data_IF_870090232722
#
_entry.id   IF_870090232722
#
_cell.length_a   1.000
_cell.length_b   1.000
_cell.length_c   1.000
_cell.angle_alpha   90.00
_cell.angle_beta   90.00
_cell.angle_gamma   90.00
#
_symmetry.space_group_name_H-M   'P 1'
#
loop_
_entity.id
_entity.type
_entity.pdbx_description
1 polymer ?
#
# COMPACT_ATOMS: atom_id res chain seq x y z
N UNK A 1 2.39 -21.66 43.65
CA UNK A 1 3.36 -21.16 43.08
C UNK A 1 4.15 -22.47 42.16
N UNK A 2 3.77 -22.13 41.20
CA UNK A 2 4.62 -23.00 39.83
C UNK A 2 5.27 -21.74 39.10
N UNK A 3 6.63 -21.77 39.18
CA UNK A 3 7.74 -20.84 38.31
C UNK A 3 7.63 -21.71 37.12
N UNK A 4 6.76 -21.62 36.15
CA UNK A 4 7.56 -22.01 34.78
C UNK A 4 8.27 -21.07 34.21
N UNK A 5 9.80 -21.41 34.53
CA UNK A 5 10.85 -21.22 33.67
C UNK A 5 11.29 -21.45 32.29
N UNK A 6 10.49 -20.27 31.55
CA UNK A 6 10.65 -20.35 29.96
C UNK A 6 12.22 -20.38 29.53
N UNK A 7 12.69 -21.49 28.94
CA UNK A 7 13.94 -21.23 28.57
C UNK A 7 14.14 -20.59 27.57
N UNK A 8 14.71 -19.09 27.45
CA UNK A 8 15.55 -18.53 26.08
C UNK A 8 16.12 -18.93 25.74
N UNK A 9 16.10 -19.14 23.98
CA UNK A 9 17.17 -20.01 23.34
C UNK A 9 18.31 -19.32 22.69
N UNK A 10 19.23 -19.95 23.38
CA UNK A 10 20.67 -18.89 23.32
C UNK A 10 21.26 -19.46 21.80
N UNK A 11 22.02 -18.75 20.90
CA UNK A 11 22.85 -19.00 20.05
C UNK A 11 23.77 -19.96 20.13
N UNK A 12 24.21 -20.91 19.02
CA UNK A 12 24.94 -22.13 19.67
C UNK A 12 25.73 -22.04 18.79
N UNK A 13 26.94 -22.52 19.00
CA UNK A 13 28.48 -22.24 18.54
C UNK A 13 29.63 -22.32 19.38
N UNK A 14 30.66 -22.97 19.36
CA UNK A 14 31.62 -23.57 20.36
C UNK A 14 32.69 -22.11 20.27
N UNK A 15 33.00 -21.50 19.70
CA UNK A 15 34.33 -20.76 19.24
C UNK A 15 34.28 -19.33 18.72
N UNK A 16 33.20 -18.28 19.12
CA UNK A 16 33.56 -17.05 18.95
C UNK A 16 32.79 -16.43 20.55
N UNK A 17 32.73 -14.90 20.37
CA UNK A 17 32.86 -14.29 21.86
C UNK A 17 31.30 -13.75 21.77
N UNK A 18 30.30 -14.56 21.03
CA UNK A 18 28.85 -14.25 20.66
C UNK A 18 27.98 -15.45 20.98
N UNK A 19 28.57 -16.47 21.73
CA UNK A 19 27.95 -17.97 22.19
C UNK A 19 27.26 -17.55 23.37
N UNK A 20 26.24 -17.69 23.96
CA UNK A 20 25.56 -17.61 25.26
C UNK A 20 25.30 -16.16 25.11
N UNK A 21 24.66 -14.99 23.98
CA UNK A 21 24.58 -13.54 24.51
C UNK A 21 22.68 -14.19 23.89
N UNK A 22 21.70 -12.89 24.82
CA UNK A 22 20.13 -13.00 24.11
C UNK A 22 20.52 -12.50 22.73
N UNK A 23 19.26 -12.82 21.52
CA UNK A 23 19.62 -12.67 20.45
C UNK A 23 19.04 -11.03 20.52
N UNK A 24 19.55 -10.68 19.15
CA UNK A 24 19.72 -9.26 19.16
C UNK A 24 18.36 -8.70 18.59
N UNK A 25 17.15 -7.88 18.75
CA UNK A 25 16.12 -7.54 18.39
C UNK A 25 16.41 -6.19 17.42
N UNK A 26 16.29 -6.29 16.41
CA UNK A 26 16.47 -5.32 15.06
C UNK A 26 15.10 -4.70 14.71
N UNK A 27 14.32 -3.94 14.78
CA UNK A 27 13.81 -3.10 14.00
C UNK A 27 13.93 -2.17 12.72
N UNK A 28 14.52 -2.83 11.83
CA UNK A 28 14.26 -1.47 10.85
C UNK A 28 13.39 -1.81 9.63
N UNK A 29 12.58 -1.01 9.51
CA UNK A 29 12.05 -0.25 8.15
C UNK A 29 10.95 1.38 8.92
N UNK A 30 11.47 2.42 9.20
CA UNK A 30 10.65 3.58 9.03
C UNK A 30 9.56 3.33 8.67
N UNK A 31 8.06 3.11 8.86
CA UNK A 31 7.05 3.22 8.41
C UNK A 31 6.63 3.97 7.08
N UNK A 32 7.25 4.06 6.17
CA UNK A 32 6.82 4.45 4.82
C UNK A 32 6.13 3.66 3.85
N UNK A 33 5.08 3.89 3.27
CA UNK A 33 4.50 2.82 2.29
C UNK A 33 5.14 2.24 1.54
N UNK A 34 5.61 0.96 0.37
CA UNK A 34 6.36 0.80 0.02
C UNK A 34 6.66 1.57 -1.21
N UNK A 35 5.38 1.96 -1.66
CA UNK A 35 5.21 3.29 -3.09
C UNK A 35 6.18 4.09 -2.82
N UNK A 36 6.25 5.04 -1.68
CA UNK A 36 7.03 6.25 -1.03
C UNK A 36 8.34 5.59 -1.31
N UNK A 37 8.55 4.53 -0.59
CA UNK A 37 10.44 4.26 -0.38
C UNK A 37 10.92 3.86 -1.91
N UNK A 38 10.03 3.26 -2.72
CA UNK A 38 10.44 3.39 -3.91
C UNK A 38 10.57 4.94 -4.88
N UNK A 39 9.85 5.12 -4.82
CA UNK A 39 9.86 7.19 -5.37
C UNK A 39 11.23 7.25 -5.38
N UNK A 40 11.36 7.14 -3.55
CA UNK A 40 12.86 7.92 -3.07
C UNK A 40 13.93 6.76 -3.78
N UNK A 41 13.54 6.41 -4.66
CA UNK A 41 14.76 5.42 -5.37
C UNK A 41 15.02 4.19 -4.48
N UNK A 42 14.55 3.86 -3.74
CA UNK A 42 15.10 2.53 -2.78
C UNK A 42 14.77 1.59 -3.48
N UNK A 43 15.69 0.32 -3.68
CA UNK A 43 15.21 -0.83 -4.08
C UNK A 43 14.99 -1.89 -3.37
N UNK A 44 13.58 -2.21 -2.98
CA UNK A 44 12.88 -2.83 -1.81
C UNK A 44 11.67 -4.12 -2.37
N UNK A 45 11.85 -4.01 -3.33
CA UNK A 45 11.24 -5.30 -4.77
C UNK A 45 11.75 -6.77 -4.02
N UNK A 46 12.80 -6.69 -3.73
CA UNK A 46 13.23 -8.19 -3.17
C UNK A 46 13.36 -8.96 -1.63
N UNK A 47 12.68 -7.28 -1.08
CA UNK A 47 13.09 -7.63 0.23
C UNK A 47 11.43 -8.16 0.80
N UNK A 48 11.20 -9.22 1.46
CA UNK A 48 9.97 -10.05 2.62
C UNK A 48 10.00 -8.69 3.85
N UNK A 49 8.47 -7.50 3.49
CA UNK A 49 7.80 -6.99 4.72
C UNK A 49 7.61 -8.20 5.80
N UNK A 50 8.61 -8.99 6.74
CA UNK A 50 8.05 -9.68 7.70
C UNK A 50 8.02 -8.85 8.73
N UNK A 51 7.23 -8.60 9.35
CA UNK A 51 7.26 -7.28 10.79
C UNK A 51 8.30 -8.36 11.48
N UNK A 52 9.71 -8.25 11.60
CA UNK A 52 10.64 -9.06 12.18
C UNK A 52 10.75 -8.78 13.46
N UNK A 53 10.52 -9.37 14.02
CA UNK A 53 10.61 -9.56 15.44
C UNK A 53 11.49 -11.02 15.90
N UNK A 54 12.17 -11.20 14.71
CA UNK A 54 13.05 -12.36 14.76
C UNK A 54 14.63 -11.95 15.19
N UNK A 55 15.05 -12.49 16.39
CA UNK A 55 16.07 -11.75 17.17
C UNK A 55 17.43 -12.04 16.56
N UNK A 56 18.11 -12.32 15.20
CA UNK A 56 19.05 -12.14 14.52
C UNK A 56 19.74 -11.33 13.99
N UNK A 57 20.49 -10.63 13.86
CA UNK A 57 21.42 -10.32 12.76
C UNK A 57 21.33 -10.91 11.37
N UNK A 58 20.34 -10.80 10.86
CA UNK A 58 20.66 -11.11 9.38
C UNK A 58 21.66 -10.04 8.97
N UNK A 59 22.82 -10.54 8.32
CA UNK A 59 23.65 -9.38 7.27
C UNK A 59 22.64 -8.75 6.31
N UNK A 60 22.81 -7.70 5.91
CA UNK A 60 22.21 -7.10 4.85
C UNK A 60 21.77 -8.00 3.07
N UNK A 61 23.17 -8.64 3.05
CA UNK A 61 22.98 -10.19 2.58
C UNK A 61 21.42 -10.61 2.15
N UNK A 62 21.23 -11.16 3.39
CA UNK A 62 20.16 -11.88 3.95
C UNK A 62 18.35 -11.57 3.89
N UNK A 63 18.83 -10.14 4.05
CA UNK A 63 17.64 -9.54 3.89
C UNK A 63 17.61 -8.57 2.45
N UNK A 64 18.01 -9.03 1.39
CA UNK A 64 18.40 -8.50 -0.01
C UNK A 64 18.25 -6.66 -0.15
N UNK A 65 18.60 -5.98 1.40
CA UNK A 65 18.88 -5.01 1.02
C UNK A 65 20.67 -4.32 0.56
N UNK A 66 20.76 -5.42 0.18
CA UNK A 66 22.80 -4.93 -0.19
C UNK A 66 22.73 -3.67 -1.43
N UNK A 67 21.64 -3.95 -2.34
CA UNK A 67 21.54 -2.94 -3.38
C UNK A 67 21.53 -1.87 -3.21
N UNK A 68 20.57 -0.89 -1.90
CA UNK A 68 21.03 -0.04 -1.34
C UNK A 68 21.87 1.17 -0.80
N UNK A 69 23.09 0.33 -0.08
CA UNK A 69 24.27 0.34 0.47
C UNK A 69 25.05 0.90 -0.70
N UNK A 70 25.00 0.89 -1.70
CA UNK A 70 25.64 1.35 -3.00
C UNK A 70 25.69 3.00 -3.30
N UNK A 71 23.98 3.71 -2.24
CA UNK A 71 23.93 5.18 -2.44
C UNK A 71 24.52 6.03 -1.55
N UNK A 72 24.98 7.34 -2.03
CA UNK A 72 25.49 8.52 -1.69
C UNK A 72 24.49 8.08 0.29
N UNK A 73 23.08 7.41 0.11
CA UNK A 73 21.95 7.75 1.69
C UNK A 73 21.49 6.15 1.07
N UNK A 74 22.07 5.22 1.88
CA UNK A 74 21.27 3.68 1.97
C UNK A 74 20.34 3.66 3.14
N UNK A 75 20.25 2.60 3.54
CA UNK A 75 19.40 2.22 4.79
C UNK A 75 19.54 2.83 5.90
N UNK A 76 18.53 3.67 6.27
CA UNK A 76 18.45 3.92 7.97
C UNK A 76 18.05 2.35 8.64
N UNK A 77 18.67 2.42 9.83
CA UNK A 77 18.76 1.16 10.90
C UNK A 77 18.43 1.79 11.79
N UNK A 78 16.97 1.49 12.30
CA UNK A 78 16.53 2.38 13.51
C UNK A 78 16.65 0.79 15.19
N UNK A 79 16.98 1.52 16.23
CA UNK A 79 17.20 0.50 16.80
C UNK A 79 17.07 0.99 18.90
N UNK A 80 16.83 0.30 19.58
CA UNK A 80 16.32 0.21 20.72
C UNK A 80 17.41 0.23 21.49
N UNK A 81 18.30 -0.77 21.80
CA UNK A 81 19.30 -1.20 22.31
C UNK A 81 20.56 -1.34 21.82
N UNK A 82 22.06 -0.85 22.24
CA UNK A 82 23.00 -1.24 21.25
C UNK A 82 23.70 -2.34 21.86
N UNK A 83 23.68 -3.76 21.49
CA UNK A 83 24.13 -4.51 21.75
C UNK A 83 24.84 -4.93 20.73
N UNK A 84 25.64 -4.28 20.12
CA UNK A 84 26.76 -4.23 19.22
C UNK A 84 26.14 -4.03 17.30
N UNK A 85 25.20 -3.48 17.31
CA UNK A 85 24.52 -3.44 16.11
C UNK A 85 25.18 -2.10 15.76
N UNK A 86 25.76 -1.12 16.32
CA UNK A 86 26.48 0.09 15.87
C UNK A 86 28.13 -0.56 15.51
N UNK A 87 28.69 -1.62 16.11
CA UNK A 87 29.89 -2.25 15.93
C UNK A 87 29.60 -2.61 13.91
N UNK A 88 28.59 -3.58 14.24
CA UNK A 88 28.26 -4.05 13.20
C UNK A 88 28.25 -3.06 11.66
N UNK A 89 27.21 -2.42 11.85
CA UNK A 89 26.95 -1.68 10.71
C UNK A 89 27.58 -0.10 10.51
N UNK A 90 28.46 0.04 11.41
CA UNK A 90 29.20 1.43 11.52
C UNK A 90 30.04 1.79 10.52
N UNK A 91 30.48 0.37 9.62
CA UNK A 91 31.54 0.49 8.75
C UNK A 91 31.08 0.16 7.17
N UNK A 92 29.94 0.11 7.07
CA UNK A 92 29.36 -0.29 5.70
C UNK A 92 28.61 1.05 5.22
N UNK A 93 29.23 1.62 4.00
CA UNK A 93 29.58 2.70 3.35
C UNK A 93 27.28 3.40 3.36
N UNK A 94 26.76 4.69 3.24
CA UNK A 94 25.51 4.52 3.45
C UNK A 94 24.45 4.09 4.03
N UNK A 95 24.87 3.40 5.20
CA UNK A 95 24.43 2.79 6.17
C UNK A 95 24.21 3.94 7.26
N UNK A 96 23.00 4.39 7.64
CA UNK A 96 22.70 5.49 9.03
C UNK A 96 22.32 4.73 9.96
N UNK A 97 22.21 4.98 11.10
CA UNK A 97 22.10 4.67 12.78
C UNK A 97 21.77 5.45 13.68
N UNK A 98 20.14 5.04 13.99
CA UNK A 98 19.51 6.00 14.92
C UNK A 98 18.82 5.15 15.95
N UNK A 99 19.07 5.74 17.14
CA UNK A 99 18.41 5.53 18.27
C UNK A 99 17.26 5.32 18.37
N UNK A 100 16.19 5.16 18.75
CA UNK A 100 14.73 5.06 18.59
C UNK A 100 14.49 6.37 20.08
N UNK A 101 14.43 5.42 21.15
CA UNK A 101 14.66 6.36 22.63
C UNK A 101 15.19 7.45 22.34
N UNK A 102 16.06 8.27 21.32
CA UNK A 102 16.74 9.47 21.36
C UNK A 102 15.58 10.51 20.54
N UNK A 103 15.28 9.55 19.80
CA UNK A 103 14.14 10.49 18.95
C UNK A 103 12.90 10.41 19.44
N UNK A 104 12.43 9.67 20.45
CA UNK A 104 11.15 9.74 21.47
C UNK A 104 11.38 10.76 22.74
N UNK A 105 12.77 11.04 22.68
CA UNK A 105 12.77 12.26 23.47
C UNK A 105 13.06 13.76 23.11
N UNK A 106 13.66 13.70 21.91
CA UNK A 106 13.42 14.69 21.41
C UNK A 106 12.34 15.31 20.90
N UNK A 107 11.61 14.30 20.54
CA UNK A 107 9.67 14.70 19.69
C UNK A 107 8.98 14.57 20.60
N UNK A 108 8.97 13.45 21.32
CA UNK A 108 7.96 13.01 22.13
C UNK A 108 7.16 12.07 21.89
N UNK A 109 6.06 11.36 22.31
CA UNK A 109 4.87 10.71 21.76
C UNK A 109 3.14 11.40 21.85
N UNK A 110 2.54 10.56 21.98
CA UNK A 110 1.01 11.14 21.28
C UNK A 110 0.88 11.80 22.94
N UNK A 111 0.92 11.22 23.66
CA UNK A 111 0.87 10.80 25.54
C UNK A 111 1.95 11.48 26.13
N UNK A 112 3.15 11.68 25.66
CA UNK A 112 3.97 12.11 25.98
C UNK A 112 5.27 13.28 25.31
N UNK A 113 5.48 14.68 26.45
CA UNK A 113 6.00 15.68 26.10
C UNK A 113 7.42 15.56 25.49
N UNK A 114 7.89 16.28 24.52
CA UNK A 114 9.30 16.30 24.38
C UNK A 114 10.33 16.42 25.55
N UNK A 115 11.48 16.17 25.89
CA UNK A 115 12.11 16.67 26.52
C UNK A 115 13.26 18.23 26.06
N UNK A 116 13.38 17.68 25.04
CA UNK A 116 14.30 18.82 24.39
C UNK A 116 13.69 19.93 23.66
N UNK A 117 12.76 19.57 22.51
CA UNK A 117 12.36 20.67 22.18
C UNK A 117 10.91 21.81 23.19
N UNK A 118 11.01 23.05 23.62
CA UNK A 118 10.08 23.50 24.06
C UNK A 118 8.86 23.59 23.48
N UNK A 119 7.58 23.45 23.86
CA UNK A 119 6.36 23.74 23.93
C UNK A 119 6.00 23.05 22.46
N UNK A 120 6.64 22.11 21.88
CA UNK A 120 6.33 21.04 20.95
C UNK A 120 5.90 19.88 21.18
N UNK A 121 4.16 19.51 20.64
CA UNK A 121 3.20 18.84 20.91
C UNK A 121 3.18 18.11 19.34
N UNK A 122 3.26 16.92 19.01
CA UNK A 122 3.05 15.78 17.92
C UNK A 122 1.68 16.43 17.58
N UNK A 123 2.05 16.65 15.68
CA UNK A 123 0.33 17.27 15.51
C UNK A 123 -0.33 15.89 15.29
N UNK A 124 -1.57 16.05 15.63
CA UNK A 124 -2.73 15.15 15.50
C UNK A 124 -3.28 14.97 14.12
N UNK A 125 -3.32 13.89 13.92
CA UNK A 125 -4.21 14.00 11.84
C UNK A 125 -5.39 14.30 12.25
N UNK A 126 -5.64 15.23 11.47
CA UNK A 126 -6.42 15.94 10.77
C UNK A 126 -7.89 15.15 10.62
N UNK A 127 -7.38 14.22 9.54
CA UNK A 127 -8.25 13.22 9.17
C UNK A 127 -7.87 11.97 9.68
N UNK A 128 -8.74 10.94 10.25
CA UNK A 128 -8.79 9.60 11.28
C UNK A 128 -8.71 8.39 9.98
N UNK A 129 -9.66 8.66 8.46
CA UNK A 129 -9.41 7.62 7.95
C UNK A 129 -8.98 8.73 6.71
N UNK A 130 -7.82 8.32 5.44
CA UNK A 130 -7.80 9.24 4.76
C UNK A 130 -7.75 8.01 3.24
N UNK A 131 -8.72 7.26 3.64
CA UNK A 131 -9.03 6.61 2.28
C UNK A 131 -11.05 6.98 1.97
N UNK A 132 -10.72 8.01 1.15
CA UNK A 132 -11.73 9.04 0.54
C UNK A 132 -12.24 8.10 -0.35
N UNK A 133 -12.22 6.66 -0.98
CA UNK A 133 -12.71 5.91 -1.66
C UNK A 133 -12.84 5.00 -0.90
N UNK A 134 -12.87 4.69 -0.20
CA UNK A 134 -13.48 3.61 1.11
C UNK A 134 -15.02 4.35 1.58
N UNK A 135 -14.65 5.62 2.15
CA UNK A 135 -15.68 6.20 2.43
C UNK A 135 -16.75 6.34 1.60
N UNK A 136 -16.20 7.09 0.91
CA UNK A 136 -17.54 7.42 -0.60
C UNK A 136 -18.48 6.26 -0.72
N UNK A 137 -17.54 5.07 -0.49
CA UNK A 137 -18.17 3.59 -1.56
C UNK A 137 -18.79 2.90 -0.25
N UNK A 138 -18.86 3.54 1.13
CA UNK A 138 -19.38 2.96 2.12
C UNK A 138 -20.63 3.08 2.11
N UNK A 139 -21.54 2.10 2.56
CA UNK A 139 -23.40 2.02 2.63
C UNK A 139 -23.79 3.14 3.44
N UNK A 140 -22.99 3.50 4.26
CA UNK A 140 -23.78 4.67 5.41
C UNK A 140 -24.00 6.27 4.40
N UNK A 141 -22.73 5.97 3.51
CA UNK A 141 -22.76 7.56 3.13
C UNK A 141 -23.48 7.07 1.14
N UNK A 142 -23.64 6.07 0.78
CA UNK A 142 -23.92 5.80 -0.20
C UNK A 142 -25.88 5.71 0.42
N UNK A 143 -26.25 5.05 0.97
CA UNK A 143 -27.50 4.80 1.37
C UNK A 143 -28.17 6.58 1.81
N UNK A 144 -27.69 7.28 2.33
CA UNK A 144 -28.18 8.66 2.24
C UNK A 144 -28.26 9.63 0.93
N UNK A 145 -26.78 8.88 0.12
CA UNK A 145 -26.96 9.86 -1.81
C UNK A 145 -27.64 9.21 -2.11
N UNK A 146 -28.94 9.86 -2.57
CA UNK A 146 -30.41 9.38 -3.16
C UNK A 146 -29.62 9.44 -4.39
N UNK A 147 -29.97 8.11 -5.06
CA UNK A 147 -29.34 7.23 -5.95
C UNK A 147 -30.12 8.14 -7.25
N UNK A 148 -28.79 8.60 -8.40
CA UNK A 148 -29.48 9.12 -9.44
C UNK A 148 -30.39 8.86 -9.91
N UNK A 149 -31.54 8.95 -10.32
CA UNK A 149 -32.60 7.94 -11.39
C UNK A 149 -32.59 8.04 -12.84
N UNK A 150 -31.72 9.10 -13.39
CA UNK A 150 -30.91 9.16 -14.25
C UNK A 150 -29.73 8.10 -15.11
N UNK A 151 -29.10 7.51 -13.81
CA UNK A 151 -28.20 6.29 -14.11
C UNK A 151 -29.04 4.97 -13.27
N UNK A 152 -29.75 5.44 -12.09
CA UNK A 152 -30.19 3.96 -11.37
C UNK A 152 -31.96 3.66 -12.38
N UNK A 153 -31.87 2.96 -13.05
CA UNK A 153 -33.66 2.75 -13.61
C UNK A 153 -34.41 2.26 -12.75
N UNK A 154 -33.83 1.57 -11.95
CA UNK A 154 -34.88 1.08 -10.63
C UNK A 154 -35.50 2.25 -9.90
N UNK A 155 -35.20 3.07 -9.45
CA UNK A 155 -35.10 4.21 -9.10
C UNK A 155 -36.09 5.30 -9.96
N UNK A 156 -35.73 5.68 -10.99
CA UNK A 156 -36.16 5.85 -12.42
C UNK A 156 -37.73 5.13 -12.44
N UNK A 157 -37.64 4.14 -12.51
CA UNK A 157 -38.81 3.28 -13.05
C UNK A 157 -40.06 3.77 -11.76
N UNK A 158 -39.65 3.38 -10.41
CA UNK A 158 -40.26 4.11 -9.23
C UNK A 158 -41.10 5.83 -8.67
N UNK A 159 -40.50 6.32 -9.89
CA UNK A 159 -40.66 7.75 -9.53
C UNK A 159 -41.72 8.58 -11.11
N UNK A 160 -40.91 7.65 -12.28
CA UNK A 160 -41.88 8.20 -13.23
C UNK A 160 -42.23 6.70 -13.91
N UNK A 161 -43.77 6.37 -13.85
CA UNK A 161 -43.62 5.09 -14.60
C UNK A 161 -43.72 5.27 -15.99
N UNK A 162 -44.15 6.27 -16.31
CA UNK A 162 -44.04 6.13 -18.11
C UNK A 162 -42.56 6.08 -18.01
N UNK A 163 -41.63 6.51 -17.68
CA UNK A 163 -40.11 6.47 -18.21
C UNK A 163 -40.37 5.02 -19.18
N UNK A 164 -40.39 4.16 -18.33
CA UNK A 164 -40.09 3.08 -19.03
C UNK A 164 -41.07 2.64 -20.41
N UNK A 165 -41.69 2.82 -20.86
CA UNK A 165 -42.56 2.87 -21.79
C UNK A 165 -41.90 3.37 -22.56
N UNK A 166 -41.44 4.94 -22.65
CA UNK A 166 -41.01 5.98 -23.06
C UNK A 166 -39.59 5.52 -23.88
N UNK A 167 -38.81 4.99 -23.07
CA UNK A 167 -37.47 4.17 -23.57
C UNK A 167 -37.63 3.07 -24.17
N UNK A 168 -39.01 2.18 -24.03
CA UNK A 168 -39.04 1.03 -24.89
C UNK A 168 -39.52 1.76 -26.26
N UNK A 169 -40.46 2.53 -26.57
CA UNK A 169 -40.85 3.14 -27.51
C UNK A 169 -39.49 3.49 -28.31
N UNK A 170 -38.72 4.64 -28.00
CA UNK A 170 -37.58 4.89 -28.31
C UNK A 170 -36.52 3.52 -28.86
N UNK A 171 -36.53 2.75 -27.58
CA UNK A 171 -35.36 1.73 -28.58
C UNK A 171 -36.03 1.23 -29.53
N UNK A 172 -37.27 0.80 -29.68
CA UNK A 172 -38.62 -0.16 -30.80
C UNK A 172 -37.84 0.98 -32.49
N UNK A 173 -38.02 2.41 -32.02
CA UNK A 173 -37.47 3.51 -33.07
C UNK A 173 -36.35 3.40 -33.41
N UNK A 174 -35.43 3.27 -32.82
CA UNK A 174 -34.07 3.09 -33.00
C UNK A 174 -33.98 1.53 -33.82
N UNK A 175 -34.36 0.48 -33.30
CA UNK A 175 -33.83 -0.42 -34.11
C UNK A 175 -34.51 -0.82 -35.76
N UNK A 176 -36.16 -0.02 -35.65
CA UNK A 176 -36.55 0.22 -36.97
C UNK A 176 -35.86 0.92 -38.01
N UNK A 177 -35.27 2.43 -37.10
CA UNK A 177 -34.42 2.77 -38.36
C UNK A 177 -32.34 2.41 -38.50
N UNK A 178 -32.53 2.09 -37.67
CA UNK A 178 -30.68 0.90 -37.94
C UNK A 178 -31.41 -0.49 -38.64
N UNK A 179 -32.13 -0.92 -38.93
CA UNK A 179 -32.63 -2.17 -39.73
C UNK A 179 -32.83 -1.35 -41.21
N UNK A 180 -33.60 -0.36 -41.14
CA UNK A 180 -33.89 0.40 -42.51
C UNK A 180 -32.20 0.85 -43.29
N UNK A 181 -31.64 1.46 -42.24
CA UNK A 181 -30.45 1.77 -42.47
C UNK A 181 -29.04 1.32 -43.05
N UNK A 182 -29.67 -0.70 -43.12
CA UNK A 182 -28.58 -1.36 -43.47
C UNK A 182 -28.78 -1.51 -44.74
N UNK A 183 -27.76 -1.08 -45.18
CA UNK A 183 -27.64 -1.36 -47.21
C UNK A 183 -28.12 -2.74 -47.67
N UNK A 184 -29.01 -2.24 -48.54
CA UNK A 184 -29.35 -3.16 -49.12
C UNK A 184 -28.33 -4.07 -49.87
N UNK A 185 -27.80 -4.96 -49.94
CA UNK A 185 -26.94 -5.68 -50.86
C UNK A 185 -27.12 -5.45 -51.96
N UNK A 186 -25.87 -4.97 -52.77
CA UNK A 186 -26.00 -4.70 -53.97
C UNK A 186 -26.26 -5.84 -55.11
N UNK A 187 -27.38 -5.91 -55.64
CA UNK A 187 -27.50 -7.01 -56.52
C UNK A 187 -26.56 -6.97 -57.40
N UNK A 188 -26.32 -8.14 -57.42
CA UNK A 188 -24.52 -8.88 -58.12
C UNK A 188 -24.92 -9.25 -59.62
N UNK A 189 -26.73 -8.84 -60.01
CA UNK A 189 -27.31 -9.52 -61.02
C UNK A 189 -26.80 -8.27 -62.10
N UNK A 190 -26.47 -7.26 -61.98
CA UNK A 190 -26.32 -5.79 -62.92
C UNK A 190 -25.13 -6.23 -63.45
N UNK A 191 -23.88 -6.84 -63.06
CA UNK A 191 -22.31 -6.73 -64.02
C UNK A 191 -22.33 -7.79 -64.51
N UNK A 192 -23.65 -8.83 -64.58
CA UNK A 192 -23.83 -10.08 -65.83
C UNK A 192 -24.11 -9.53 -67.30
N UNK A 193 -24.88 -8.60 -67.44
CA UNK A 193 -25.61 -8.57 -68.70
C UNK A 193 -24.75 -7.10 -69.26
N UNK A 194 -23.16 -6.34 -68.86
CA UNK A 194 -22.82 -5.32 -69.61
C UNK A 194 -21.25 -5.55 -70.03
N UNK A 195 -20.88 -6.99 -69.96
CA UNK A 195 -19.74 -7.57 -70.57
C UNK A 195 -19.96 -9.29 -70.84
N UNK A 196 -20.83 -8.72 -71.94
CA UNK A 196 -20.84 -10.22 -72.94
C UNK A 196 -20.36 -9.78 -74.33
N UNK A 197 -19.05 -10.09 -74.85
CA UNK A 197 -18.74 -9.94 -76.08
C UNK A 197 -19.23 -10.13 -77.42
#
# INVERSE_FOLDING_TARGET
MKAVSASIPRVGGLDTHRAGQPPLEICAVADASPSLVLTRGHRIEQIEVVPSSSPTPAPLKSLNAYADVIKRRGPLILYNKNNGIVKAFRNLPGVELVNTDLLDEVFGTFDKVSTHKRDYLLLTSKISNPDVTYLINSDEIKSVKADNPLINKVVLSRLNPYAKTIQMHEIFKQERLTKSAKPKQPSEAITANLFAP
#
